data_IF_039941223984
#
_entry.id   IF_039941223984
#
_cell.length_a   1.000
_cell.length_b   1.000
_cell.length_c   1.000
_cell.angle_alpha   90.00
_cell.angle_beta   90.00
_cell.angle_gamma   90.00
#
_symmetry.space_group_name_H-M   'P 1'
#
loop_
_entity.id
_entity.type
_entity.pdbx_description
1 polymer ?
#
# COMPACT_ATOMS: atom_id res chain seq x y z
N UNK A 1 -14.75 -3.68 7.84
CA UNK A 1 -13.46 -2.66 7.84
C UNK A 1 -14.90 -1.63 7.51
N UNK A 2 -14.20 -0.70 7.91
CA UNK A 2 -14.88 0.47 7.65
C UNK A 2 -14.15 1.41 6.30
N UNK A 3 -14.49 1.39 5.60
CA UNK A 3 -13.96 2.31 4.09
C UNK A 3 -14.69 3.80 3.82
N UNK A 4 -14.94 4.25 4.93
CA UNK A 4 -15.07 5.78 5.43
C UNK A 4 -13.92 6.51 4.90
N UNK A 5 -12.60 6.51 5.13
CA UNK A 5 -11.54 6.85 4.64
C UNK A 5 -11.15 6.64 3.45
N UNK A 6 -11.70 5.86 2.56
CA UNK A 6 -11.28 5.47 1.18
C UNK A 6 -12.62 6.46 0.48
N UNK A 7 -13.58 6.94 0.77
CA UNK A 7 -14.51 7.29 0.46
C UNK A 7 -13.84 8.80 0.55
N UNK A 8 -13.04 9.66 1.16
CA UNK A 8 -12.43 10.72 1.67
C UNK A 8 -11.23 10.61 0.52
N UNK A 9 -10.38 9.76 -0.04
CA UNK A 9 -9.51 9.65 -0.87
C UNK A 9 -10.14 9.35 -1.98
N UNK A 10 -11.23 8.99 -2.11
CA UNK A 10 -12.19 8.89 -3.83
C UNK A 10 -12.59 10.50 -3.93
N UNK A 11 -12.61 10.80 -2.93
CA UNK A 11 -13.07 12.82 -3.59
C UNK A 11 -12.07 14.19 -3.34
N UNK A 12 -10.56 13.06 -3.15
CA UNK A 12 -9.53 13.89 -3.49
C UNK A 12 -9.14 13.82 -5.11
N UNK A 13 -9.76 12.39 -5.41
CA UNK A 13 -9.91 12.20 -7.19
C UNK A 13 -8.78 12.27 -8.15
N UNK A 14 -7.79 11.64 -7.29
CA UNK A 14 -7.07 11.50 -8.32
C UNK A 14 -5.85 10.27 -7.65
N UNK A 15 -5.33 8.85 -8.42
CA UNK A 15 -4.24 8.53 -8.47
C UNK A 15 -3.24 9.33 -7.33
N UNK A 16 -2.45 9.59 -6.89
CA UNK A 16 -1.54 10.32 -6.22
C UNK A 16 -0.26 9.93 -7.33
N UNK A 17 0.10 11.58 -7.94
CA UNK A 17 1.24 11.28 -9.11
C UNK A 17 2.28 10.74 -8.06
N UNK A 18 2.92 9.45 -8.49
CA UNK A 18 4.07 8.90 -8.41
C UNK A 18 5.20 9.98 -9.30
N UNK A 19 6.14 10.37 -8.50
CA UNK A 19 7.23 11.23 -9.29
C UNK A 19 8.33 10.50 -9.84
N UNK A 20 8.96 10.58 -10.69
CA UNK A 20 9.89 9.83 -11.32
C UNK A 20 10.75 9.79 -10.60
N UNK A 21 11.40 8.57 -9.96
CA UNK A 21 12.65 8.70 -8.62
C UNK A 21 13.88 9.22 -9.44
N UNK A 22 14.60 10.19 -9.13
CA UNK A 22 15.96 10.34 -9.24
C UNK A 22 16.75 9.67 -8.09
N UNK A 23 18.08 8.77 -8.62
CA UNK A 23 18.72 8.34 -7.90
C UNK A 23 18.93 9.45 -6.82
N UNK A 24 18.91 9.51 -5.41
CA UNK A 24 19.40 10.75 -4.33
C UNK A 24 19.32 10.45 -3.00
N UNK A 25 20.66 10.74 -2.53
CA UNK A 25 20.51 10.42 -1.02
C UNK A 25 20.05 11.75 0.28
N UNK A 26 18.89 11.19 0.79
CA UNK A 26 18.45 12.36 1.36
C UNK A 26 18.21 11.98 3.51
N UNK A 27 18.22 12.79 3.81
CA UNK A 27 18.07 12.57 5.59
C UNK A 27 16.74 12.14 5.73
N UNK A 28 15.99 11.19 6.15
CA UNK A 28 14.29 10.93 6.99
C UNK A 28 14.69 10.87 8.36
N UNK A 29 13.53 11.33 8.66
CA UNK A 29 12.98 10.20 9.76
C UNK A 29 11.88 8.68 9.23
N UNK A 30 12.52 7.62 10.45
CA UNK A 30 12.33 6.42 10.30
C UNK A 30 11.57 6.28 11.22
N UNK A 31 9.97 5.60 10.91
CA UNK A 31 9.22 5.05 11.66
C UNK A 31 8.78 3.64 11.61
N UNK A 32 9.33 3.03 12.68
CA UNK A 32 9.38 1.36 12.52
C UNK A 32 7.86 1.39 13.39
N UNK A 33 7.11 0.49 12.54
CA UNK A 33 5.47 0.08 13.10
C UNK A 33 5.65 -1.87 12.55
N UNK A 34 5.16 -2.40 13.53
CA UNK A 34 4.64 -3.52 13.28
C UNK A 34 3.64 -3.84 12.46
N UNK A 35 3.27 -4.38 11.61
CA UNK A 35 2.51 -4.93 10.32
C UNK A 35 2.47 -3.86 9.63
N UNK A 36 2.76 -2.91 9.76
CA UNK A 36 2.75 -1.54 8.78
C UNK A 36 3.31 -1.40 7.26
N UNK A 37 3.26 -1.44 6.06
CA UNK A 37 3.94 -0.92 5.02
C UNK A 37 3.16 -0.39 4.18
N UNK A 38 4.22 1.10 3.66
CA UNK A 38 3.49 1.88 2.82
C UNK A 38 3.94 1.95 1.81
N UNK A 39 3.17 1.44 0.31
CA UNK A 39 3.73 1.64 -0.66
C UNK A 39 3.34 2.83 -1.40
N UNK A 40 4.41 3.19 -2.28
CA UNK A 40 4.16 4.32 -3.07
C UNK A 40 2.61 4.49 -4.03
N UNK A 41 1.95 5.58 -4.31
CA UNK A 41 0.57 5.53 -4.11
C UNK A 41 -0.06 5.59 -3.63
N UNK A 42 0.11 5.55 -2.22
CA UNK A 42 -1.21 5.09 -1.23
C UNK A 42 -0.86 5.97 -0.19
N UNK A 43 -1.93 5.81 0.53
CA UNK A 43 -2.04 6.64 2.21
C UNK A 43 -2.42 6.17 3.16
N UNK A 44 -2.05 6.55 4.16
CA UNK A 44 -1.27 5.40 5.01
C UNK A 44 -2.21 6.51 6.47
N UNK A 45 -3.03 6.10 6.77
CA UNK A 45 -3.77 7.21 8.20
C UNK A 45 -2.90 6.62 9.69
N UNK A 46 -2.36 6.98 10.53
CA UNK A 46 -1.94 7.22 11.48
C UNK A 46 -2.16 8.36 12.91
N UNK A 47 -2.65 7.05 13.89
CA UNK A 47 -2.61 8.05 14.89
C UNK A 47 -1.43 8.32 15.80
N UNK A 48 -1.35 9.47 16.21
CA UNK A 48 0.35 9.65 16.81
C UNK A 48 -0.26 10.19 18.42
N UNK A 49 0.43 9.27 19.24
CA UNK A 49 -0.03 9.81 20.52
C UNK A 49 1.61 9.29 21.55
N UNK A 50 2.52 8.86 20.98
CA UNK A 50 3.81 8.50 21.49
C UNK A 50 3.77 9.83 21.94
N UNK A 51 5.04 10.47 22.80
CA UNK A 51 5.51 12.21 22.87
C UNK A 51 6.71 12.16 21.94
N UNK A 52 7.55 11.31 21.43
CA UNK A 52 8.50 10.87 20.74
C UNK A 52 8.38 11.09 18.86
N UNK A 53 6.97 10.25 19.06
CA UNK A 53 6.30 10.63 17.33
C UNK A 53 5.67 11.69 17.38
N UNK A 54 5.20 12.54 18.51
CA UNK A 54 4.78 14.11 18.36
C UNK A 54 5.68 15.02 17.68
N UNK A 55 6.66 14.89 18.64
CA UNK A 55 7.85 15.42 18.42
C UNK A 55 8.44 15.60 17.20
N UNK A 56 8.64 14.08 16.43
CA UNK A 56 8.77 13.80 15.28
C UNK A 56 7.93 14.30 14.25
N UNK A 57 6.66 14.32 14.29
CA UNK A 57 5.52 15.25 13.84
C UNK A 57 5.50 16.40 13.73
N UNK A 58 5.92 17.11 14.51
CA UNK A 58 6.34 18.53 14.51
C UNK A 58 7.18 19.26 14.11
N UNK A 59 8.90 17.97 14.00
CA UNK A 59 9.53 18.31 13.25
C UNK A 59 9.66 18.14 11.54
N UNK A 60 8.75 17.11 11.22
CA UNK A 60 8.38 16.92 10.15
C UNK A 60 7.26 17.98 9.53
N UNK A 61 6.49 18.32 9.95
CA UNK A 61 5.58 19.90 9.45
C UNK A 61 6.72 21.11 9.25
N UNK A 62 7.61 21.06 9.61
CA UNK A 62 8.45 22.38 9.71
C UNK A 62 9.92 22.47 9.19
N UNK A 63 10.09 21.20 8.47
CA UNK A 63 11.08 20.84 7.79
C UNK A 63 11.05 20.22 6.42
N UNK A 64 11.53 19.98 5.56
CA UNK A 64 11.38 19.15 4.24
C UNK A 64 11.39 18.14 4.24
N UNK A 65 11.67 17.42 5.34
CA UNK A 65 12.01 15.83 5.59
C UNK A 65 11.40 14.77 5.52
N UNK A 66 11.21 13.84 4.37
CA UNK A 66 10.45 13.04 4.82
C UNK A 66 10.56 11.56 6.12
N UNK A 67 9.14 11.24 5.57
CA UNK A 67 8.79 9.89 6.88
C UNK A 67 8.95 8.72 6.17
N UNK A 68 9.59 8.43 6.57
CA UNK A 68 9.95 6.51 5.87
C UNK A 68 9.14 5.44 7.01
N UNK A 69 8.22 5.08 6.44
CA UNK A 69 7.91 4.10 7.21
C UNK A 69 8.36 2.60 6.72
N UNK A 70 9.34 1.95 8.23
CA UNK A 70 9.53 0.65 8.34
C UNK A 70 9.06 -0.46 8.70
N UNK A 71 9.14 -1.82 8.26
CA UNK A 71 8.49 -2.35 8.86
C UNK A 71 9.16 -3.20 9.91
N UNK A 72 8.94 -3.14 10.97
CA UNK A 72 9.28 -3.55 12.24
C UNK A 72 9.03 -5.13 12.42
N UNK A 73 10.13 -6.20 12.36
CA UNK A 73 10.07 -7.31 12.54
C UNK A 73 10.63 -8.02 14.15
N UNK A 74 10.06 -8.42 14.39
CA UNK A 74 10.14 -9.50 15.81
C UNK A 74 11.57 -10.49 15.69
N UNK A 75 13.09 -9.99 16.18
CA UNK A 75 14.05 -10.54 15.43
C UNK A 75 13.90 -11.95 16.40
N UNK A 76 14.85 -12.70 16.24
CA UNK A 76 15.71 -14.08 17.13
C UNK A 76 16.64 -13.13 18.05
N UNK A 77 16.16 -13.25 19.58
CA UNK A 77 16.98 -12.85 20.67
C UNK A 77 15.67 -11.61 21.16
N UNK A 78 14.70 -11.26 20.70
CA UNK A 78 14.12 -10.21 21.37
C UNK A 78 14.37 -8.75 20.82
N UNK A 79 15.63 -8.71 19.73
CA UNK A 79 15.99 -7.51 19.34
C UNK A 79 14.83 -7.28 18.06
N UNK A 80 13.65 -5.94 17.84
CA UNK A 80 13.43 -5.57 16.66
C UNK A 80 14.29 -5.44 15.42
N UNK A 81 14.14 -6.16 14.31
CA UNK A 81 14.42 -5.74 13.05
C UNK A 81 13.97 -4.61 12.46
N UNK A 82 14.26 -3.82 11.64
CA UNK A 82 13.41 -2.66 10.82
C UNK A 82 14.17 -3.39 9.52
N UNK A 83 13.11 -3.51 8.20
CA UNK A 83 13.61 -3.36 7.27
C UNK A 83 14.09 -2.24 6.85
N UNK A 84 15.37 -2.29 5.75
CA UNK A 84 15.96 -1.74 4.88
C UNK A 84 15.33 -0.99 3.45
N UNK A 85 14.36 -1.22 3.21
CA UNK A 85 13.44 -1.10 1.91
C UNK A 85 11.96 -0.30 2.75
N UNK A 86 11.84 1.02 2.78
CA UNK A 86 10.59 1.32 3.37
C UNK A 86 10.16 2.35 1.93
N UNK A 87 8.56 2.67 2.13
CA UNK A 87 7.97 3.20 1.68
C UNK A 87 7.84 4.58 2.27
N UNK A 88 8.06 6.11 1.04
CA UNK A 88 8.33 7.24 1.98
C UNK A 88 7.86 8.47 1.78
N UNK A 89 7.45 9.28 2.31
CA UNK A 89 6.51 10.13 1.76
C UNK A 89 6.20 11.80 2.85
N UNK A 90 5.40 11.83 2.11
CA UNK A 90 4.83 13.65 2.93
C UNK A 90 3.73 12.94 4.04
N UNK A 91 4.25 14.13 5.34
CA UNK A 91 2.94 13.85 6.31
C UNK A 91 1.73 15.36 6.45
N UNK A 92 0.93 14.71 6.56
CA UNK A 92 -0.04 16.04 6.50
C UNK A 92 -1.19 15.68 8.01
N UNK A 93 -1.80 17.00 8.61
CA UNK A 93 -2.61 16.76 9.67
C UNK A 93 -3.98 16.85 9.35
N UNK A 94 -4.63 15.94 10.15
CA UNK A 94 -5.93 15.96 10.06
C UNK A 94 -6.67 16.51 10.70
N UNK A 95 -6.28 16.08 11.87
CA UNK A 95 -7.01 16.79 13.19
C UNK A 95 -5.92 16.87 14.57
N UNK A 96 -5.48 17.47 14.89
CA UNK A 96 -4.87 17.61 16.44
C UNK A 96 -5.71 18.08 17.79
N UNK A 97 -5.38 17.22 18.42
CA UNK A 97 -5.87 17.19 19.69
C UNK A 97 -5.53 17.99 21.26
N UNK A 98 -6.00 19.00 21.90
CA UNK A 98 -5.61 19.68 22.95
C UNK A 98 -4.62 18.72 23.59
N UNK A 99 -4.61 17.57 23.90
CA UNK A 99 -3.29 16.96 24.72
C UNK A 99 -2.11 16.27 23.66
N UNK A 100 -2.22 17.19 22.48
CA UNK A 100 -0.99 17.04 21.39
C UNK A 100 -1.49 15.50 20.44
N UNK A 101 -2.01 15.18 21.09
CA UNK A 101 -1.97 13.91 19.81
C UNK A 101 -2.55 14.20 18.54
N UNK A 102 -2.51 13.45 17.33
CA UNK A 102 -2.36 14.16 16.03
C UNK A 102 -3.11 12.90 15.41
N UNK A 103 -4.12 13.31 14.46
CA UNK A 103 -4.45 11.93 13.13
C UNK A 103 -3.62 12.54 12.32
N UNK A 104 -2.91 12.08 10.89
CA UNK A 104 -2.25 12.51 9.70
C UNK A 104 -2.53 11.35 9.04
N UNK A 105 -1.80 11.92 7.78
CA UNK A 105 -2.09 11.20 7.15
C UNK A 105 -0.54 11.00 6.17
N UNK A 106 -0.02 10.14 5.61
CA UNK A 106 1.10 9.74 5.56
C UNK A 106 1.03 9.65 3.97
N UNK A 107 1.39 10.34 2.66
CA UNK A 107 1.26 10.48 1.67
C UNK A 107 2.35 9.61 0.79
N UNK A 108 2.35 8.60 0.98
CA UNK A 108 3.65 7.79 0.00
C UNK A 108 4.29 7.76 -1.48
N UNK A 109 5.22 8.61 -1.46
CA UNK A 109 6.20 8.73 -2.71
C UNK A 109 6.82 8.18 -3.35
N UNK A 110 7.56 7.60 -2.82
CA UNK A 110 8.59 6.73 -3.15
C UNK A 110 9.31 5.61 -2.56
N UNK A 111 10.30 4.84 -3.06
CA UNK A 111 10.97 3.49 -2.18
C UNK A 111 12.15 4.27 -1.68
N UNK A 112 12.82 4.11 -0.61
CA UNK A 112 13.95 4.30 0.22
C UNK A 112 14.60 2.96 0.56
N UNK A 113 16.27 3.10 0.61
CA UNK A 113 16.60 2.29 1.42
C UNK A 113 17.68 2.84 2.50
N UNK A 114 17.20 2.47 3.47
CA UNK A 114 18.10 3.00 4.56
C UNK A 114 19.51 2.75 4.57
N UNK A 115 20.56 3.71 4.45
CA UNK A 115 21.85 3.65 4.42
C UNK A 115 22.58 3.70 5.59
N UNK A 116 22.52 4.58 6.41
CA UNK A 116 23.02 4.65 7.86
C UNK A 116 21.81 5.56 9.13
N UNK A 117 21.98 4.52 9.92
CA UNK A 117 21.46 5.17 11.18
C UNK A 117 22.30 6.56 11.91
N UNK A 118 21.74 7.61 11.38
CA UNK A 118 22.00 9.06 12.06
C UNK A 118 21.94 9.40 13.94
N UNK A 119 20.46 8.95 14.25
CA UNK A 119 20.07 9.28 15.00
C UNK A 119 18.88 7.88 15.65
N UNK A 120 18.40 7.82 16.91
CA UNK A 120 18.03 6.71 17.63
C UNK A 120 16.94 7.35 18.37
N UNK A 121 17.77 8.14 18.73
CA UNK A 121 16.45 8.69 20.26
C UNK A 121 16.46 10.14 20.24
N UNK A 122 15.34 11.28 20.33
CA UNK A 122 14.09 10.82 20.62
C UNK A 122 13.09 9.41 20.01
N UNK A 123 13.41 9.98 18.40
CA UNK A 123 12.82 9.18 17.51
C UNK A 123 14.04 8.67 16.34
N UNK A 124 13.99 7.77 15.32
CA UNK A 124 15.16 7.26 14.54
C UNK A 124 15.02 8.40 13.59
N UNK A 125 16.52 9.15 12.99
CA UNK A 125 16.68 9.24 12.02
C UNK A 125 18.04 8.58 11.01
N UNK A 126 18.16 8.58 9.50
CA UNK A 126 18.40 7.98 8.65
C UNK A 126 19.02 8.60 7.47
N UNK A 127 20.29 8.27 7.07
CA UNK A 127 20.21 8.78 5.32
C UNK A 127 19.86 7.55 4.58
N UNK A 128 18.83 7.55 3.89
CA UNK A 128 18.27 6.66 2.96
C UNK A 128 18.80 7.39 1.54
N UNK A 129 18.76 6.20 0.44
CA UNK A 129 18.79 6.40 -0.81
C UNK A 129 17.69 6.30 -1.72
N UNK A 130 17.16 6.57 -2.71
CA UNK A 130 15.81 6.02 -3.77
C UNK A 130 16.45 5.18 -3.96
N UNK A 131 15.44 4.22 -4.51
CA UNK A 131 14.99 3.22 -4.98
C UNK A 131 14.15 3.18 -6.08
N UNK A 132 15.08 3.71 -7.14
CA UNK A 132 13.86 3.80 -8.41
C UNK A 132 13.03 2.46 -9.01
N UNK A 133 11.62 2.85 -9.45
CA UNK A 133 11.21 1.63 -10.10
C UNK A 133 11.81 1.32 -11.46
N UNK A 134 12.23 0.19 -12.02
CA UNK A 134 12.50 -0.39 -13.34
C UNK A 134 11.22 -0.73 -14.15
N UNK A 135 10.89 0.06 -15.24
CA UNK A 135 9.93 0.46 -15.91
C UNK A 135 9.41 -0.59 -16.39
N UNK A 136 8.19 -1.38 -17.63
CA UNK A 136 8.52 -2.09 -18.58
C UNK A 136 9.01 -1.76 -19.71
N UNK A 137 9.71 -2.31 -20.48
CA UNK A 137 10.57 -2.59 -21.66
C UNK A 137 9.84 -2.21 -22.99
N UNK A 138 8.44 -2.17 -22.72
CA UNK A 138 7.18 -1.96 -24.31
C UNK A 138 6.24 -1.81 -23.08
N UNK A 139 5.89 -0.46 -24.29
CA UNK A 139 4.73 0.38 -23.83
C UNK A 139 3.45 -0.31 -24.20
N UNK A 140 3.38 -1.42 -24.89
CA UNK A 140 2.61 -2.53 -25.51
C UNK A 140 1.97 -2.99 -24.49
N UNK A 141 2.96 -4.00 -24.05
CA UNK A 141 2.89 -4.71 -22.98
C UNK A 141 2.68 -4.24 -21.27
N UNK A 142 3.03 -2.67 -21.21
CA UNK A 142 2.15 -1.95 -20.26
C UNK A 142 0.79 -1.69 -20.30
N UNK A 143 0.07 -1.76 -21.75
CA UNK A 143 -1.05 -1.81 -21.70
C UNK A 143 -1.87 -2.80 -21.90
N UNK A 144 -1.17 -3.76 -22.53
CA UNK A 144 -2.14 -5.12 -22.30
C UNK A 144 -1.90 -5.45 -20.65
N UNK A 145 -1.02 -5.20 -20.02
CA UNK A 145 -0.91 -5.74 -18.77
C UNK A 145 -1.92 -5.03 -18.07
N UNK A 146 -2.06 -3.61 -18.28
CA UNK A 146 -3.57 -2.49 -17.46
C UNK A 146 -4.53 -2.97 -17.40
N UNK A 147 -4.59 -3.38 -19.33
CA UNK A 147 -6.22 -3.75 -19.23
C UNK A 147 -6.92 -5.31 -19.04
N UNK A 148 -5.73 -6.50 -18.68
CA UNK A 148 -5.93 -7.53 -18.22
C UNK A 148 -6.07 -7.58 -16.53
N UNK A 149 -5.61 -6.63 -15.55
CA UNK A 149 -5.29 -6.62 -14.48
C UNK A 149 -6.56 -5.51 -13.91
N UNK A 150 -6.92 -4.40 -14.78
CA UNK A 150 -8.20 -4.11 -14.95
C UNK A 150 -9.42 -5.01 -15.03
N UNK A 151 -9.45 -5.81 -16.35
CA UNK A 151 -10.62 -6.42 -16.52
C UNK A 151 -10.35 -7.68 -14.88
N UNK A 152 -9.48 -8.08 -14.36
CA UNK A 152 -9.69 -8.69 -13.92
C UNK A 152 -10.30 -8.37 -12.26
N UNK A 153 -9.55 -7.42 -11.89
CA UNK A 153 -9.65 -6.81 -10.84
C UNK A 153 -11.57 -6.45 -10.54
N UNK A 154 -12.51 -5.54 -12.04
CA UNK A 154 -13.75 -5.64 -12.04
C UNK A 154 -13.93 -7.15 -11.55
N UNK A 155 -14.20 -8.46 -12.33
CA UNK A 155 -14.58 -8.90 -12.49
C UNK A 155 -14.80 -9.70 -10.74
N UNK A 156 -13.06 -9.55 -10.08
CA UNK A 156 -12.92 -10.14 -8.61
C UNK A 156 -13.84 -9.05 -7.83
N UNK A 157 -14.20 -6.94 -8.27
CA UNK A 157 -14.86 -7.37 -7.30
C UNK A 157 -16.62 -7.59 -7.31
N UNK A 158 -17.07 -7.53 -8.52
CA UNK A 158 -18.37 -8.00 -9.05
C UNK A 158 -18.50 -9.18 -8.31
N UNK A 159 -17.89 -10.73 -8.02
CA UNK A 159 -18.06 -11.36 -7.53
C UNK A 159 -17.80 -11.82 -5.93
N UNK A 160 -17.38 -10.49 -5.47
CA UNK A 160 -16.78 -10.66 -4.11
C UNK A 160 -17.91 -9.79 -3.40
N UNK A 161 -18.71 -10.39 -2.38
CA UNK A 161 -19.53 -9.85 -1.88
C UNK A 161 -19.13 -9.17 -0.67
N UNK A 162 -18.03 -8.95 0.05
CA UNK A 162 -17.73 -8.02 0.71
C UNK A 162 -16.74 -6.69 0.26
N UNK A 163 -16.83 -6.74 -1.03
CA UNK A 163 -16.22 -5.43 -1.99
C UNK A 163 -17.49 -4.32 -2.21
N UNK A 164 -17.82 -3.33 -2.16
CA UNK A 164 -18.27 -2.53 -2.38
C UNK A 164 -18.19 -2.43 -4.37
N UNK A 165 -19.83 -2.07 -4.81
CA UNK A 165 -19.50 -2.37 -6.68
C UNK A 165 -18.93 -0.85 -7.04
N UNK A 166 -19.20 0.20 -5.76
CA UNK A 166 -18.32 1.50 -6.09
C UNK A 166 -17.24 1.49 -6.71
N UNK A 167 -16.03 0.64 -6.39
CA UNK A 167 -14.72 0.50 -6.75
C UNK A 167 -14.78 0.02 -8.42
N UNK A 168 -15.31 -0.23 -9.36
CA UNK A 168 -15.67 -0.51 -10.32
C UNK A 168 -15.23 0.40 -11.22
N UNK A 169 -15.77 1.78 -11.31
CA UNK A 169 -15.43 3.00 -11.71
C UNK A 169 -13.94 3.27 -11.32
N UNK A 170 -13.05 2.84 -10.19
CA UNK A 170 -12.25 3.23 -9.61
C UNK A 170 -11.27 2.40 -10.18
N UNK A 171 -11.10 1.25 -10.83
CA UNK A 171 -9.99 0.75 -11.40
C UNK A 171 -9.38 1.44 -12.77
N UNK A 172 -10.45 2.46 -13.42
CA UNK A 172 -10.69 3.03 -14.95
C UNK A 172 -10.03 4.13 -14.58
N UNK A 173 -9.64 4.55 -13.56
CA UNK A 173 -8.88 5.77 -12.74
C UNK A 173 -7.37 6.03 -13.35
N UNK A 174 -7.11 4.41 -12.95
CA UNK A 174 -5.68 3.92 -13.21
C UNK A 174 -4.70 4.14 -14.57
N UNK A 175 -4.24 4.85 -14.87
CA UNK A 175 -3.77 4.88 -16.05
C UNK A 175 -2.37 4.22 -16.44
N UNK A 176 -1.54 3.04 -15.35
CA UNK A 176 -0.60 2.55 -15.39
C UNK A 176 -0.85 1.28 -14.44
N UNK A 177 -0.57 -0.04 -14.95
CA UNK A 177 -0.51 -1.04 -13.83
C UNK A 177 0.09 -1.19 -13.06
N UNK A 178 1.06 -0.85 -13.09
CA UNK A 178 2.38 -0.93 -12.05
C UNK A 178 0.86 0.24 -10.74
N UNK A 179 0.37 1.09 -10.57
CA UNK A 179 -0.16 2.10 -10.04
C UNK A 179 -1.15 1.38 -9.07
N UNK A 180 -2.03 0.58 -10.10
CA UNK A 180 -3.40 -0.47 -10.28
C UNK A 180 -2.63 -1.52 -9.09
N UNK A 181 -1.16 -1.54 -9.31
CA UNK A 181 -1.30 -3.03 -8.68
C UNK A 181 -0.98 -2.69 -7.41
N UNK A 182 -0.10 -1.56 -7.13
CA UNK A 182 0.36 -1.42 -6.26
C UNK A 182 -0.87 -0.46 -4.81
N UNK A 183 -1.67 -0.58 -5.64
CA UNK A 183 -2.93 -0.35 -4.71
C UNK A 183 -3.69 -1.62 -4.16
N UNK A 184 -4.06 -2.41 -5.39
CA UNK A 184 -4.33 -3.31 -4.93
C UNK A 184 -3.54 -4.40 -3.53
N UNK A 185 -2.30 -4.30 -3.90
CA UNK A 185 -1.20 -5.14 -2.79
C UNK A 185 -1.47 -4.30 -1.46
N UNK A 186 -1.52 -2.69 -1.57
CA UNK A 186 -1.71 -2.39 -0.27
C UNK A 186 -3.24 -2.70 0.26
N UNK A 187 -3.90 -2.75 -0.27
CA UNK A 187 -5.30 -2.97 0.37
C UNK A 187 -5.37 -4.58 0.60
N UNK A 188 -4.97 -5.24 0.05
CA UNK A 188 -5.83 -6.59 -0.11
C UNK A 188 -4.79 -7.68 -0.20
N UNK A 189 -3.69 -7.65 -0.20
CA UNK A 189 -2.59 -8.59 0.00
C UNK A 189 -2.68 -8.99 2.02
N UNK A 190 -2.83 -10.10 2.58
CA UNK A 190 -3.41 -10.10 3.47
C UNK A 190 -2.32 -9.84 4.86
N UNK A 191 -0.83 -10.19 4.15
CA UNK A 191 0.18 -10.21 5.24
C UNK A 191 0.93 -9.10 5.13
N UNK A 192 1.90 -8.10 6.18
CA UNK A 192 2.60 -7.38 6.15
C UNK A 192 4.12 -7.94 5.54
N UNK A 193 4.54 -9.21 5.17
CA UNK A 193 4.72 -9.85 4.62
C UNK A 193 4.83 -9.74 3.01
N UNK A 194 4.00 -10.05 2.71
CA UNK A 194 3.65 -9.89 1.12
C UNK A 194 3.79 -8.27 0.46
N UNK A 195 3.38 -7.44 1.83
CA UNK A 195 3.08 -5.94 1.11
C UNK A 195 4.35 -5.57 1.09
N UNK A 196 5.90 -6.16 1.99
CA UNK A 196 6.48 -5.97 2.48
C UNK A 196 7.38 -6.56 1.06
N UNK A 197 7.35 -7.59 0.48
CA UNK A 197 8.12 -8.20 -0.33
C UNK A 197 7.69 -7.53 -1.78
N UNK A 198 6.37 -6.78 -2.14
CA UNK A 198 5.96 -6.24 -3.20
C UNK A 198 6.74 -4.91 -3.29
N UNK A 199 6.69 -4.08 -2.03
CA UNK A 199 7.69 -3.15 -1.89
C UNK A 199 8.68 -3.37 -2.21
N UNK A 200 9.88 -4.12 -1.89
CA UNK A 200 10.83 -4.32 -2.40
C UNK A 200 11.33 -4.81 -3.63
N UNK A 201 10.13 -5.28 -4.60
CA UNK A 201 9.92 -5.84 -6.00
C UNK A 201 10.00 -4.08 -6.44
N UNK A 202 11.38 -3.92 -7.54
CA UNK A 202 11.46 -2.74 -7.69
C UNK A 202 10.70 -2.92 -9.51
N UNK A 203 10.97 -4.08 -10.13
CA UNK A 203 10.81 -3.97 -11.43
C UNK A 203 9.07 -4.28 -11.60
N UNK A 204 8.59 -3.22 -12.27
CA UNK A 204 6.94 -2.84 -12.36
C UNK A 204 6.33 -3.98 -12.94
N UNK A 205 6.56 -4.94 -13.66
CA UNK A 205 6.29 -6.04 -14.52
C UNK A 205 5.81 -6.79 -13.56
N UNK A 206 7.03 -7.18 -12.78
CA UNK A 206 6.67 -8.51 -12.01
C UNK A 206 6.21 -8.07 -10.72
N UNK A 207 5.54 -6.64 -10.03
CA UNK A 207 4.71 -6.34 -9.18
C UNK A 207 3.28 -6.79 -9.93
N UNK A 208 3.18 -6.42 -11.16
CA UNK A 208 1.82 -6.85 -11.57
C UNK A 208 1.30 -8.19 -12.17
N UNK A 209 2.54 -8.69 -12.70
CA UNK A 209 2.37 -10.32 -12.73
C UNK A 209 1.95 -10.52 -11.03
N UNK A 210 2.84 -10.23 -9.94
CA UNK A 210 2.36 -11.08 -8.89
C UNK A 210 1.22 -10.59 -7.86
N UNK A 211 0.26 -9.09 -8.26
CA UNK A 211 -0.62 -8.92 -8.06
C UNK A 211 -2.00 -9.81 -9.45
N UNK A 212 -1.82 -10.16 -10.29
CA UNK A 212 -2.71 -11.03 -11.59
C UNK A 212 -2.74 -12.03 -10.40
N UNK A 213 -1.86 -12.70 -10.66
CA UNK A 213 -1.66 -14.47 -9.88
C UNK A 213 -2.51 -14.29 -8.61
N UNK A 214 -2.73 -13.00 -7.51
CA UNK A 214 -3.31 -12.78 -6.71
C UNK A 214 -4.45 -12.32 -6.73
N UNK A 215 -5.17 -11.79 -7.63
CA UNK A 215 -6.42 -11.27 -8.25
C UNK A 215 -6.97 -12.86 -8.75
N UNK A 216 -6.40 -13.38 -10.04
CA UNK A 216 -6.82 -15.07 -10.41
C UNK A 216 -7.42 -15.86 -9.31
N UNK A 217 -6.33 -15.43 -7.91
CA UNK A 217 -6.84 -16.87 -7.30
C UNK A 217 -7.76 -16.76 -6.28
N UNK A 218 -8.01 -15.14 -6.15
CA UNK A 218 -9.68 -14.68 -5.15
C UNK A 218 -10.60 -15.09 -6.02
N UNK A 219 -10.57 -15.42 -7.12
CA UNK A 219 -11.60 -14.98 -8.37
C UNK A 219 -11.92 -16.62 -7.98
N UNK A 220 -10.98 -17.73 -8.92
CA UNK A 220 -11.05 -18.98 -8.66
C UNK A 220 -12.05 -19.64 -7.38
N UNK A 221 -11.05 -19.26 -6.03
CA UNK A 221 -12.08 -19.60 -4.65
C UNK A 221 -13.40 -18.74 -4.42
N UNK A 222 -13.87 -17.86 -5.03
CA UNK A 222 -15.06 -17.39 -4.99
C UNK A 222 -16.05 -18.11 -5.66
N UNK A 223 -15.62 -18.57 -7.35
CA UNK A 223 -16.34 -19.54 -8.24
C UNK A 223 -16.74 -20.60 -7.36
N UNK A 224 -15.66 -21.13 -6.94
CA UNK A 224 -15.72 -22.82 -6.09
C UNK A 224 -16.66 -22.56 -5.43
N UNK A 225 -16.65 -21.29 -4.82
CA UNK A 225 -17.51 -21.43 -3.06
C UNK A 225 -18.98 -21.29 -3.77
N UNK A 226 -18.92 -20.45 -4.89
CA UNK A 226 -20.46 -20.39 -5.70
C UNK A 226 -20.88 -21.51 -5.79
N UNK A 227 -20.10 -21.96 -6.90
CA UNK A 227 -20.28 -23.59 -7.59
C UNK A 227 -21.29 -24.50 -6.32
N UNK A 228 -20.37 -24.65 -5.24
CA UNK A 228 -20.35 -25.64 -4.24
C UNK A 228 -21.91 -24.74 -3.69
N UNK A 229 -22.08 -24.17 -3.58
CA UNK A 229 -23.47 -23.81 -2.46
C UNK A 229 -24.72 -24.06 -3.67
N UNK A 230 -24.29 -23.82 -4.66
CA UNK A 230 -25.54 -23.91 -6.32
C UNK A 230 -25.91 -25.41 -6.04
N UNK A 231 -24.41 -26.64 -5.99
CA UNK A 231 -25.31 -27.82 -5.74
C UNK A 231 -25.70 -28.19 -4.42
N UNK A 232 -24.88 -27.69 -3.24
CA UNK A 232 -26.15 -27.87 -2.24
C UNK A 232 -27.32 -27.38 -2.03
N UNK A 233 -27.88 -26.11 -3.08
CA UNK A 233 -29.55 -25.56 -2.94
C UNK A 233 -29.95 -26.77 -4.06
N UNK A 234 -29.60 -27.34 -5.55
CA UNK A 234 -30.11 -28.47 -6.39
C UNK A 234 -30.57 -29.82 -5.17
N UNK A 235 -29.55 -30.29 -4.56
CA UNK A 235 -29.43 -30.99 -3.70
C UNK A 235 -30.40 -31.56 -2.46
N UNK A 236 -30.67 -30.10 -2.07
CA UNK A 236 -31.57 -29.57 -0.88
C UNK A 236 -33.49 -29.47 -1.68
N UNK A 237 -33.17 -29.73 -2.93
CA UNK A 237 -34.71 -29.10 -4.00
C UNK A 237 -34.85 -28.04 -3.81
N UNK A 238 -34.29 -27.08 -3.27
CA UNK A 238 -34.50 -25.96 -3.15
C UNK A 238 -34.50 -24.56 -4.48
N UNK A 239 -34.36 -25.19 -5.39
CA UNK A 239 -33.91 -24.65 -6.91
C UNK A 239 -34.87 -25.75 -7.73
N UNK A 240 -35.68 -25.32 -8.13
CA UNK A 240 -36.87 -26.29 -9.49
C UNK A 240 -35.55 -25.96 -10.83
N UNK A 241 -35.86 -27.21 -11.64
CA UNK A 241 -34.92 -26.94 -12.90
C UNK A 241 -35.41 -25.68 -13.97
#
# INVERSE_FOLDING_TARGET
>A
MDFTWLKKLLDLGKPLKHQPDKKRVEEVCVFPLPNVVLIPGNVLPLHIFEERYKQMTEDLLTTNISLAMSLAKQGTEGKTKNSTICGAGTVKVMEEFPDGRKNIFVEGLRRLRIVKYLQESPYIKALAETVPDIPFDSETEEKESLARLGHLSKRWIFLSRDLPDAYIPYVDLFTRPHLLADFIGFHFLPSSDEKQRLLETVEQKKRVEKIILFVEDNIRRLETIGTKAMDDLKSEGKILH
#
